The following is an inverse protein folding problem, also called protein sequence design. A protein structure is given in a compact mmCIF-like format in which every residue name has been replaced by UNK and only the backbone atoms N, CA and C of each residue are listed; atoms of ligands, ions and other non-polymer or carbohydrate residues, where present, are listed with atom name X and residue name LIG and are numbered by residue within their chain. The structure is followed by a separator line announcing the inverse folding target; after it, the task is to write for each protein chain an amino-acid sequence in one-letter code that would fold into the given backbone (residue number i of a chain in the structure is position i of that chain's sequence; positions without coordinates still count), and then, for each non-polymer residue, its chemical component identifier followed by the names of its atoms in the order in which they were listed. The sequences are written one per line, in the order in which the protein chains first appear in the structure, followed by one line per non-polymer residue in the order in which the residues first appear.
data_IF_244221185866
#
_entry.id   IF_244221185866
#
_cell.length_a   1.000
_cell.length_b   1.000
_cell.length_c   1.000
_cell.angle_alpha   90.00
_cell.angle_beta   90.00
_cell.angle_gamma   90.00
#
_symmetry.space_group_name_H-M   'P 1'
#
loop_
_entity.id
_entity.type
_entity.pdbx_description
1 polymer ?
#
# COMPACT_ATOMS: atom_id res chain seq x y z
N UNK A 1 11.75 -31.31 4.43
CA UNK A 1 10.49 -30.30 5.15
C UNK A 1 10.90 -30.43 6.64
N UNK A 2 11.77 -30.31 7.22
CA UNK A 2 11.66 -30.72 9.02
C UNK A 2 10.33 -29.57 9.82
N UNK A 3 10.73 -30.25 10.84
CA UNK A 3 9.18 -28.77 11.91
C UNK A 3 10.09 -27.71 11.49
N UNK A 4 11.44 -27.58 12.07
CA UNK A 4 12.35 -26.22 12.34
C UNK A 4 12.49 -25.69 11.03
N UNK A 5 12.27 -26.41 9.88
CA UNK A 5 11.91 -25.55 8.31
C UNK A 5 10.62 -25.24 8.00
N UNK A 6 9.85 -25.04 8.49
CA UNK A 6 8.88 -24.75 8.41
C UNK A 6 8.08 -23.64 9.62
N UNK A 7 8.80 -23.40 10.65
CA UNK A 7 8.98 -22.48 11.66
C UNK A 7 10.12 -21.26 10.84
N UNK A 8 11.13 -21.56 10.55
CA UNK A 8 11.52 -20.98 10.09
C UNK A 8 10.60 -20.17 8.25
N UNK A 9 9.94 -20.44 8.10
CA UNK A 9 9.19 -20.51 6.93
C UNK A 9 8.43 -19.59 7.54
N UNK A 10 7.51 -19.49 8.13
CA UNK A 10 6.48 -18.91 8.94
C UNK A 10 7.16 -17.16 9.40
N UNK A 11 8.18 -17.42 10.30
CA UNK A 11 8.79 -16.22 10.83
C UNK A 11 9.22 -15.23 9.66
N UNK A 12 10.12 -15.54 8.59
CA UNK A 12 9.87 -14.75 7.50
C UNK A 12 8.86 -14.17 6.64
N UNK A 13 7.82 -15.22 6.94
CA UNK A 13 6.73 -14.37 5.99
C UNK A 13 5.78 -13.55 6.64
N UNK A 14 5.71 -13.75 8.26
CA UNK A 14 5.50 -12.81 9.30
C UNK A 14 6.35 -11.11 8.94
N UNK A 15 7.52 -11.45 9.51
CA UNK A 15 8.48 -10.35 9.20
C UNK A 15 8.33 -9.68 7.36
N UNK A 16 8.29 -10.40 6.59
CA UNK A 16 7.88 -9.62 5.45
C UNK A 16 6.37 -8.92 5.20
N UNK A 17 5.33 -9.49 5.83
CA UNK A 17 4.36 -8.93 6.03
C UNK A 17 3.96 -7.68 7.07
N UNK A 18 5.00 -7.76 7.87
CA UNK A 18 5.02 -6.34 8.78
C UNK A 18 5.76 -5.52 8.39
N UNK A 19 6.63 -5.83 7.41
CA UNK A 19 7.61 -4.92 6.58
C UNK A 19 6.22 -4.14 5.49
N UNK A 20 5.82 -5.11 4.48
CA UNK A 20 4.66 -4.76 3.90
C UNK A 20 3.94 -4.02 4.10
N UNK A 21 3.08 -4.05 5.37
CA UNK A 21 2.17 -3.30 6.23
C UNK A 21 2.87 -2.18 6.56
N UNK A 22 4.16 -2.03 7.30
CA UNK A 22 4.79 -0.56 7.29
C UNK A 22 4.98 0.36 6.52
N UNK A 23 5.07 0.11 4.96
CA UNK A 23 4.78 -0.02 3.93
C UNK A 23 3.35 0.78 3.49
N UNK A 24 2.61 -0.21 3.16
CA UNK A 24 1.01 0.46 2.97
C UNK A 24 1.10 1.88 4.43
N UNK A 25 0.94 1.32 5.12
CA UNK A 25 0.43 2.69 6.35
C UNK A 25 1.11 4.05 5.73
N UNK A 26 2.12 4.23 5.50
CA UNK A 26 3.33 5.64 5.26
C UNK A 26 2.57 5.59 4.10
N UNK A 27 3.19 4.07 3.17
CA UNK A 27 2.15 4.78 1.55
C UNK A 27 0.57 5.68 1.95
N UNK A 28 -0.27 5.35 2.54
CA UNK A 28 -1.56 6.04 3.13
C UNK A 28 -1.28 7.77 3.60
N UNK A 29 -0.38 7.54 4.58
CA UNK A 29 -0.26 8.35 4.98
C UNK A 29 0.76 10.31 4.51
N UNK A 30 1.19 9.44 3.01
CA UNK A 30 1.99 10.62 2.04
C UNK A 30 1.08 10.47 1.29
N UNK A 31 -0.11 9.70 1.16
CA UNK A 31 -1.16 10.14 -0.40
C UNK A 31 -2.58 11.18 0.12
N UNK A 32 -2.64 10.79 1.85
CA UNK A 32 -3.83 11.91 2.31
C UNK A 32 -3.21 13.10 2.25
N UNK A 33 -1.57 13.39 2.35
CA UNK A 33 -1.05 14.75 2.16
C UNK A 33 -0.61 14.88 1.23
N UNK A 34 -0.83 14.27 -0.21
CA UNK A 34 -0.87 14.90 -0.97
C UNK A 34 -2.12 15.33 -2.07
N UNK A 35 -3.09 14.53 -1.80
CA UNK A 35 -4.60 14.76 -1.76
C UNK A 35 -4.91 16.15 -1.35
N UNK A 36 -4.61 16.57 0.40
CA UNK A 36 -4.78 17.76 0.69
C UNK A 36 -4.18 18.91 0.17
N UNK A 37 -3.14 18.67 -0.32
CA UNK A 37 -2.07 20.06 -1.05
C UNK A 37 -3.27 19.83 -2.33
N UNK A 38 -3.26 18.94 -3.35
CA UNK A 38 -3.79 19.10 -4.05
C UNK A 38 -5.37 20.11 -4.37
N UNK A 39 -5.95 19.64 -3.14
CA UNK A 39 -7.16 20.50 -2.51
C UNK A 39 -6.98 21.97 -2.70
N UNK A 40 -6.15 22.31 -1.84
CA UNK A 40 -5.33 23.45 -1.70
C UNK A 40 -4.84 24.43 -2.87
N UNK A 41 -4.09 23.38 -3.36
CA UNK A 41 -3.76 24.31 -4.62
C UNK A 41 -5.32 24.25 -5.90
N UNK A 42 -6.43 23.49 -5.47
CA UNK A 42 -7.34 24.00 -6.71
C UNK A 42 -8.46 25.10 -5.90
N UNK A 43 -8.17 25.44 -4.61
CA UNK A 43 -8.63 26.63 -4.16
C UNK A 43 -9.91 26.48 -3.15
N UNK A 44 -9.86 24.45 -2.77
CA UNK A 44 -11.15 23.86 -2.29
C UNK A 44 -10.53 24.35 -0.56
N UNK A 45 -11.91 24.00 0.23
CA UNK A 45 -11.69 23.51 1.73
C UNK A 45 -12.39 22.39 1.74
N UNK A 46 -11.94 20.93 1.38
CA UNK A 46 -13.04 19.83 1.97
C UNK A 46 -12.94 19.74 3.22
N UNK A 47 -13.90 18.94 3.94
CA UNK A 47 -13.71 18.38 5.08
C UNK A 47 -12.68 17.42 5.49
N UNK A 48 -11.91 17.32 6.21
CA UNK A 48 -11.29 15.76 6.43
C UNK A 48 -11.23 14.56 6.10
N UNK A 49 -12.65 14.69 6.26
CA UNK A 49 -13.03 13.17 6.20
C UNK A 49 -12.83 12.85 4.33
N UNK A 50 -13.07 13.85 3.18
CA UNK A 50 -13.15 14.22 2.06
C UNK A 50 -11.86 13.39 1.79
N UNK A 51 -10.31 14.21 2.11
CA UNK A 51 -9.27 13.95 1.95
C UNK A 51 -8.93 12.21 2.18
N UNK A 52 -8.91 12.05 3.30
CA UNK A 52 -8.76 10.79 4.14
C UNK A 52 -9.67 9.84 2.74
N UNK A 53 -11.03 10.21 2.65
CA UNK A 53 -11.90 9.23 1.97
C UNK A 53 -11.26 8.52 0.45
N UNK A 54 -10.95 9.97 -0.33
CA UNK A 54 -10.04 10.30 -1.26
C UNK A 54 -8.61 9.65 -2.11
N UNK A 55 -8.01 10.20 -0.62
CA UNK A 55 -6.72 9.40 -0.43
C UNK A 55 -6.49 7.65 -0.33
N UNK A 56 -7.16 7.35 0.50
CA UNK A 56 -7.97 5.94 0.69
C UNK A 56 -7.92 4.88 -0.43
N UNK A 57 -9.00 5.83 -1.39
CA UNK A 57 -9.42 5.01 -2.67
C UNK A 57 -8.05 4.96 -3.29
N UNK A 58 -7.39 6.17 -3.37
CA UNK A 58 -6.33 6.14 -4.66
C UNK A 58 -5.09 5.34 -3.83
N UNK A 59 -4.56 5.39 -2.91
CA UNK A 59 -3.96 4.52 -2.31
C UNK A 59 -4.48 3.11 -2.52
N UNK A 60 -5.70 2.52 -1.80
CA UNK A 60 -5.97 0.87 -2.88
C UNK A 60 -5.84 0.96 -4.01
N UNK A 61 -6.19 1.73 -4.93
CA UNK A 61 -5.93 1.47 -6.71
C UNK A 61 -4.41 1.77 -6.89
N UNK A 62 -3.34 2.45 -6.03
CA UNK A 62 -1.81 2.39 -6.56
C UNK A 62 -1.47 1.15 -5.94
N UNK A 63 -1.74 0.25 -4.69
CA UNK A 63 -1.53 -1.00 -4.05
C UNK A 63 -1.98 -2.13 -5.20
N UNK A 64 -3.13 -2.22 -5.48
CA UNK A 64 -3.95 -2.37 -6.95
C UNK A 64 -3.41 -2.95 -8.45
N UNK A 65 -2.60 -1.31 -8.44
CA UNK A 65 -1.82 -1.19 -9.80
C UNK A 65 -0.55 -1.70 -9.44
N UNK A 66 0.21 -1.88 -8.44
CA UNK A 66 1.50 -2.07 -8.03
C UNK A 66 1.64 -3.64 -7.57
N UNK A 67 1.03 -4.29 -7.00
CA UNK A 67 0.64 -5.42 -7.35
C UNK A 67 0.33 -6.62 -8.54
N UNK A 68 -0.57 -6.06 -9.15
CA UNK A 68 -0.96 -6.87 -10.32
C UNK A 68 0.72 -6.58 -11.65
N UNK A 69 1.18 -5.91 -11.08
CA UNK A 69 2.54 -5.67 -11.97
C UNK A 69 3.71 -7.21 -11.96
N UNK A 70 3.44 -7.51 -10.07
CA UNK A 70 4.10 -9.03 -9.52
C UNK A 70 3.49 -10.16 -9.86
N UNK A 71 2.35 -9.87 -10.45
CA UNK A 71 1.41 -11.29 -10.96
C UNK A 71 1.68 -11.50 -12.37
N UNK A 72 2.40 -11.24 -12.79
CA UNK A 72 3.04 -11.55 -14.52
C UNK A 72 4.19 -12.88 -14.48
N UNK A 73 3.46 -13.77 -14.84
CA UNK A 73 4.27 -15.22 -15.09
C UNK A 73 5.37 -14.62 -15.77
N UNK A 74 6.75 -15.28 -15.64
CA UNK A 74 7.39 -15.11 -15.97
C UNK A 74 8.05 -15.99 -17.36
N UNK A 75 6.70 -16.96 -17.87
CA UNK A 75 6.87 -17.46 -19.01
C UNK A 75 6.68 -16.95 -20.25
N UNK A 76 6.31 -15.72 -20.34
CA UNK A 76 6.12 -14.90 -21.34
C UNK A 76 6.84 -14.23 -22.34
N UNK A 77 8.30 -14.66 -22.26
CA UNK A 77 9.48 -14.18 -23.05
C UNK A 77 10.44 -15.27 -23.55
#
# INVERSE_FOLDING_TARGET
MGILDAFGSLASALLAGFVMLAFAVLSLFVTVFVVDVAASIAGLTPADGFVVLGATVLAGTAILAGGVGFATPEDGA
#
